data_IF_387040683987
#
_entry.id   IF_387040683987
#
_cell.length_a   1.000
_cell.length_b   1.000
_cell.length_c   1.000
_cell.angle_alpha   90.00
_cell.angle_beta   90.00
_cell.angle_gamma   90.00
#
_symmetry.space_group_name_H-M   'P 1'
#
loop_
_entity.id
_entity.type
_entity.pdbx_description
1 polymer ?
#
# COMPACT_ATOMS: atom_id res chain seq x y z
N UNK A 1 -0.84 3.58 4.49
CA UNK A 1 -1.04 2.97 3.71
C UNK A 1 -0.38 1.51 3.11
N UNK A 2 -0.76 0.19 2.99
CA UNK A 2 0.18 -0.94 2.94
C UNK A 2 1.41 -1.08 2.33
N UNK A 3 1.04 0.14 0.84
CA UNK A 3 2.78 -0.04 0.24
C UNK A 3 3.66 0.93 1.38
N UNK A 4 3.12 2.16 1.96
CA UNK A 4 3.85 2.71 2.75
C UNK A 4 4.99 2.08 3.84
N UNK A 5 4.00 1.34 4.15
CA UNK A 5 4.53 -0.05 4.95
C UNK A 5 5.30 -1.14 4.72
N UNK A 6 5.32 -1.35 3.64
CA UNK A 6 6.18 -2.39 2.56
C UNK A 6 7.48 -1.45 1.96
N UNK A 7 7.20 -0.49 1.62
CA UNK A 7 8.26 0.37 1.45
C UNK A 7 9.59 1.44 2.77
N UNK A 8 10.21 0.01 3.15
CA UNK A 8 11.10 0.12 4.13
C UNK A 8 12.21 1.26 4.19
N UNK A 9 12.89 1.69 3.29
CA UNK A 9 13.50 2.93 2.99
C UNK A 9 12.83 4.39 2.80
N UNK A 10 11.83 4.25 2.60
CA UNK A 10 11.14 5.64 2.61
C UNK A 10 10.97 6.04 1.11
N UNK A 11 11.31 5.54 0.44
CA UNK A 11 11.77 6.07 -1.28
C UNK A 11 10.47 6.26 -1.66
N UNK A 12 8.90 6.03 -1.03
CA UNK A 12 7.83 5.72 -2.26
C UNK A 12 7.90 4.71 -2.93
N UNK A 13 8.74 3.57 -3.44
CA UNK A 13 8.45 2.76 -4.62
C UNK A 13 8.69 1.58 -3.96
N UNK A 14 8.48 0.68 -4.20
CA UNK A 14 9.41 -0.68 -3.93
C UNK A 14 10.32 -1.54 -4.63
N UNK A 15 11.37 -1.94 -3.75
CA UNK A 15 12.10 -2.30 -4.54
C UNK A 15 12.43 -3.96 -4.78
N UNK A 16 12.54 -4.98 -5.84
CA UNK A 16 12.42 -6.37 -5.99
C UNK A 16 12.29 -7.22 -4.53
N UNK A 17 13.23 -6.36 -3.85
CA UNK A 17 13.84 -6.98 -2.24
C UNK A 17 12.28 -6.63 -1.27
N UNK A 18 11.89 -5.41 -1.24
CA UNK A 18 10.55 -4.87 -0.65
C UNK A 18 9.49 -5.85 -1.43
N UNK A 19 9.24 -5.78 -2.46
CA UNK A 19 8.06 -6.18 -3.40
C UNK A 19 8.21 -8.02 -2.77
N UNK A 20 9.60 -8.62 -2.95
CA UNK A 20 9.52 -10.00 -2.68
C UNK A 20 9.05 -10.46 -0.79
N UNK A 21 9.48 -9.31 0.19
CA UNK A 21 8.89 -8.99 0.92
C UNK A 21 7.42 -8.66 1.30
N UNK A 22 6.95 -7.85 0.61
CA UNK A 22 5.93 -7.56 0.67
C UNK A 22 4.76 -8.96 0.17
N UNK A 23 5.02 -9.85 -1.21
CA UNK A 23 4.71 -10.95 -1.21
C UNK A 23 4.44 -11.88 -0.42
N UNK A 24 5.05 -11.63 1.20
CA UNK A 24 4.91 -12.63 2.45
C UNK A 24 3.76 -12.06 2.96
N UNK A 25 2.99 -11.00 2.85
CA UNK A 25 2.03 -9.89 3.43
C UNK A 25 0.62 -10.93 3.28
N UNK A 26 0.10 -11.36 4.20
CA UNK A 26 -1.48 -11.65 3.78
C UNK A 26 -2.21 -10.45 3.28
N UNK A 27 -1.90 -9.07 3.32
CA UNK A 27 -2.62 -8.21 3.57
C UNK A 27 -2.26 -8.32 2.05
N UNK A 28 -1.36 -7.66 1.12
CA UNK A 28 -0.75 -7.07 0.15
C UNK A 28 -0.94 -8.69 -0.92
N UNK A 29 -0.93 -9.75 -0.54
CA UNK A 29 -1.64 -11.00 -1.16
C UNK A 29 -3.02 -10.60 -1.60
N UNK A 30 -4.11 -10.10 -0.55
CA UNK A 30 -5.13 -9.84 -0.86
C UNK A 30 -5.24 -8.83 -2.05
N UNK A 31 -4.41 -7.69 -1.80
CA UNK A 31 -4.66 -6.48 -2.30
C UNK A 31 -4.72 -7.19 -3.87
N UNK A 32 -3.51 -7.85 -3.89
CA UNK A 32 -3.08 -8.85 -5.17
C UNK A 32 -4.26 -9.66 -5.86
N UNK A 33 -4.77 -10.25 -5.06
CA UNK A 33 -5.66 -10.86 -5.68
C UNK A 33 -7.02 -10.25 -5.79
N UNK A 34 -7.05 -9.12 -5.07
CA UNK A 34 -8.93 -8.65 -6.11
C UNK A 34 -8.31 -7.56 -7.05
N UNK A 35 -7.31 -7.66 -7.99
CA UNK A 35 -6.24 -7.34 -8.86
C UNK A 35 -6.43 -7.93 -9.45
N UNK A 36 -6.32 -9.37 -9.61
CA UNK A 36 -6.24 -10.66 -10.05
C UNK A 36 -4.77 -11.00 -10.70
N UNK A 37 -3.71 -10.25 -9.39
CA UNK A 37 -2.39 -10.98 -9.90
C UNK A 37 -2.08 -11.54 -9.38
N UNK A 38 -2.51 -12.59 -9.95
CA UNK A 38 -1.88 -14.42 -9.17
C UNK A 38 -0.91 -14.86 -9.80
N UNK A 39 0.38 -14.55 -9.43
CA UNK A 39 1.25 -15.03 -9.95
C UNK A 39 2.38 -16.03 -9.07
N UNK A 40 2.21 -17.37 -9.21
CA UNK A 40 3.13 -18.35 -8.58
C UNK A 40 4.64 -17.72 -8.69
N UNK A 41 4.88 -16.42 -9.19
CA UNK A 41 6.70 -16.15 -9.69
C UNK A 41 6.52 -14.43 -9.82
N UNK A 42 6.63 -14.26 -8.31
CA UNK A 42 7.43 -13.37 -7.99
C UNK A 42 8.20 -12.00 -8.76
N UNK A 43 9.51 -12.12 -9.54
CA UNK A 43 9.92 -11.95 -10.40
C UNK A 43 9.35 -11.66 -11.70
N UNK A 44 8.47 -12.53 -11.78
CA UNK A 44 8.07 -12.38 -13.59
C UNK A 44 6.77 -10.79 -13.36
N UNK A 45 5.96 -11.08 -12.18
CA UNK A 45 4.96 -10.41 -11.71
C UNK A 45 5.47 -8.79 -11.45
N UNK A 46 7.34 -8.92 -10.84
CA UNK A 46 7.73 -7.22 -10.57
C UNK A 46 8.06 -6.72 -12.24
N UNK A 47 8.92 -7.34 -13.04
CA UNK A 47 8.81 -7.16 -14.42
C UNK A 47 7.71 -6.66 -15.05
N UNK A 48 6.38 -7.25 -14.94
CA UNK A 48 5.52 -6.80 -15.55
C UNK A 48 4.72 -5.36 -15.28
N UNK A 49 5.45 -5.14 -13.81
CA UNK A 49 4.79 -3.65 -13.30
C UNK A 49 5.97 -2.69 -13.14
N UNK A 50 7.06 -3.05 -13.32
CA UNK A 50 8.02 -2.05 -13.21
C UNK A 50 7.73 -1.33 -14.75
N UNK A 51 8.40 -0.60 -15.18
CA UNK A 51 8.65 -0.05 -16.41
C UNK A 51 10.15 0.58 -16.91
N UNK A 52 11.00 -0.47 -16.23
CA UNK A 52 12.28 -0.65 -16.35
C UNK A 52 13.25 0.24 -15.61
N UNK A 53 13.06 0.70 -14.37
CA UNK A 53 13.66 1.48 -13.33
C UNK A 53 14.29 0.89 -12.74
N UNK A 54 13.56 -0.62 -12.10
CA UNK A 54 13.90 -1.30 -10.91
C UNK A 54 13.73 -1.44 -9.97
N UNK A 55 12.33 -0.47 -9.91
CA UNK A 55 11.50 0.00 -8.57
C UNK A 55 9.67 -0.04 -9.40
N UNK A 56 9.10 -0.35 -7.69
CA UNK A 56 7.28 -0.24 -8.28
C UNK A 56 7.46 0.87 -7.28
N UNK A 57 6.88 1.79 -8.09
CA UNK A 57 5.93 3.03 -7.71
C UNK A 57 4.87 3.04 -7.20
N UNK A 58 3.71 3.11 -6.38
CA UNK A 58 2.55 2.98 -6.18
C UNK A 58 1.74 2.86 -7.62
N UNK A 59 1.89 4.57 -8.66
CA UNK A 59 1.53 4.57 -9.44
C UNK A 59 1.65 3.52 -10.68
N UNK A 60 2.81 2.95 -10.65
CA UNK A 60 3.01 1.55 -11.50
C UNK A 60 2.48 0.67 -11.43
N UNK A 61 2.29 0.40 -9.76
CA UNK A 61 1.38 -1.13 -9.76
C UNK A 61 0.15 -0.28 -9.82
N UNK A 62 -0.88 0.73 -10.00
CA UNK A 62 -2.17 0.70 -10.42
C UNK A 62 -2.07 0.65 -11.63
N UNK A 63 -1.12 1.55 -12.35
CA UNK A 63 -1.39 1.05 -14.15
C UNK A 63 -1.16 -0.47 -14.42
N UNK A 64 -0.35 -1.15 -13.98
CA UNK A 64 -0.25 -2.73 -14.15
C UNK A 64 -1.32 -3.42 -14.01
N UNK A 65 -1.61 -2.86 -12.86
CA UNK A 65 -3.12 -3.89 -12.51
C UNK A 65 -4.19 -3.51 -13.35
N UNK A 66 -4.49 -2.41 -13.49
CA UNK A 66 -5.25 -1.77 -14.82
C UNK A 66 -4.74 -2.08 -15.70
N UNK A 67 -3.71 -2.52 -16.65
CA UNK A 67 -3.50 -3.08 -17.97
C UNK A 67 -3.53 -4.36 -17.87
N UNK A 68 -3.22 -5.31 -16.86
CA UNK A 68 -3.95 -6.61 -16.62
C UNK A 68 -5.75 -7.30 -16.20
N UNK A 69 -6.21 -6.22 -15.86
CA UNK A 69 -7.80 -6.57 -16.00
C UNK A 69 -8.53 -6.43 -16.30
N UNK A 70 -8.13 -5.63 -17.68
CA UNK A 70 -9.14 -4.31 -18.04
C UNK A 70 -9.77 -3.35 -17.17
N UNK A 71 -10.69 -2.57 -18.03
CA UNK A 71 -11.02 -0.78 -17.14
C UNK A 71 -11.71 -0.81 -16.15
N UNK A 72 -13.05 -1.34 -15.99
CA UNK A 72 -14.16 -1.02 -15.55
C UNK A 72 -14.05 -1.45 -13.49
N UNK A 73 -13.39 -3.16 -13.33
CA UNK A 73 -13.32 -3.19 -11.84
C UNK A 73 -11.91 -3.45 -11.01
N UNK A 74 -11.37 -2.65 -12.09
CA UNK A 74 -10.21 -1.84 -11.49
C UNK A 74 -9.81 -0.40 -10.80
N UNK A 75 -11.24 0.48 -11.33
CA UNK A 75 -11.67 1.52 -10.67
C UNK A 75 -11.86 1.64 -9.49
N UNK A 76 -12.77 0.99 -9.36
CA UNK A 76 -13.44 0.83 -8.01
C UNK A 76 -12.82 0.46 -6.82
N UNK A 77 -12.09 -0.71 -7.06
CA UNK A 77 -10.89 -0.98 -6.54
C UNK A 77 -10.53 -0.01 -6.02
N UNK A 78 -9.26 0.44 -6.55
CA UNK A 78 -8.72 1.49 -6.76
C UNK A 78 -9.12 3.01 -5.71
N UNK A 79 -10.53 3.09 -5.83
CA UNK A 79 -11.05 3.97 -5.05
C UNK A 79 -11.29 3.64 -3.77
N UNK A 80 -11.64 2.71 -3.25
CA UNK A 80 -11.90 1.62 -1.52
C UNK A 80 -10.19 1.43 -1.53
N UNK A 81 -8.94 1.25 -2.28
CA UNK A 81 -8.08 1.42 -2.36
C UNK A 81 -7.23 2.97 -1.45
N UNK A 82 -7.75 4.04 -2.10
CA UNK A 82 -7.71 5.14 -1.95
C UNK A 82 -8.11 5.97 -0.44
N UNK A 83 -9.85 5.38 -0.82
CA UNK A 83 -10.37 5.81 0.75
C UNK A 83 -10.03 4.62 2.09
N UNK A 84 -9.72 3.99 1.87
CA UNK A 84 -8.86 2.75 2.94
C UNK A 84 -7.47 3.46 3.52
N UNK A 85 -6.71 4.03 2.29
CA UNK A 85 -5.50 4.44 2.43
C UNK A 85 -6.14 6.28 3.33
N UNK A 86 -7.15 6.75 3.02
CA UNK A 86 -6.96 8.17 3.87
C UNK A 86 -7.60 7.80 5.47
N UNK A 87 -8.30 6.45 5.27
CA UNK A 87 -9.02 6.56 6.33
C UNK A 87 -8.10 6.26 7.80
N UNK A 88 -6.76 5.33 6.86
CA UNK A 88 -5.76 4.65 7.77
C UNK A 88 -4.67 6.28 8.30
N UNK A 89 -4.65 6.76 7.32
CA UNK A 89 -4.31 8.28 8.13
C UNK A 89 -5.13 9.32 8.83
N UNK A 90 -6.42 9.27 9.03
CA UNK A 90 -7.31 9.62 9.59
C UNK A 90 -7.05 9.13 10.89
N UNK A 91 -7.24 7.91 11.15
CA UNK A 91 -6.94 7.24 11.86
C UNK A 91 -5.90 7.47 13.19
N UNK A 92 -4.81 7.70 12.23
CA UNK A 92 -3.54 7.55 13.15
C UNK A 92 -3.48 8.99 13.36
N UNK A 93 -4.02 10.25 12.86
CA UNK A 93 -3.94 11.55 12.96
C UNK A 93 -4.64 11.57 14.23
N UNK A 94 -6.39 10.81 14.51
CA UNK A 94 -7.31 10.89 15.58
C UNK A 94 -6.13 10.17 16.95
N UNK A 95 -5.54 9.04 16.49
CA UNK A 95 -5.02 8.20 17.72
C UNK A 95 -3.65 9.59 18.36
N UNK A 96 -3.22 10.67 17.47
CA UNK A 96 -2.10 11.20 18.04
C UNK A 96 -2.64 12.46 18.73
N UNK A 97 -4.10 13.14 17.90
CA UNK A 97 -4.71 13.91 18.95
C UNK A 97 -5.06 13.27 20.47
N UNK A 98 -5.75 11.92 20.32
CA UNK A 98 -6.15 11.36 21.84
C UNK A 98 -4.94 11.30 22.51
N UNK A 99 -3.82 11.13 22.48
CA UNK A 99 -2.36 11.00 23.64
C UNK A 99 -1.84 12.42 23.42
N UNK A 100 -1.91 12.97 22.87
CA UNK A 100 -2.02 14.58 23.15
C UNK A 100 -2.99 15.67 24.50
N UNK A 101 -4.12 15.09 24.57
CA UNK A 101 -5.49 14.87 25.18
C UNK A 101 -5.18 14.43 26.72
N UNK A 102 -4.49 13.18 26.35
CA UNK A 102 -4.18 12.53 27.34
C UNK A 102 -2.90 12.72 28.54
N UNK A 103 -1.89 13.48 27.30
CA UNK A 103 -0.56 13.82 28.22
C UNK A 103 -1.67 15.23 29.02
N UNK A 104 -1.93 16.01 28.28
CA UNK A 104 -2.35 17.69 29.18
C UNK A 104 -3.27 17.36 30.37
N UNK A 105 -3.90 16.30 30.00
CA UNK A 105 -5.09 16.04 31.56
C UNK A 105 -3.95 15.48 32.41
N UNK A 106 -3.11 14.77 32.26
CA UNK A 106 -2.23 14.45 33.11
C UNK A 106 -1.28 15.51 33.85
N UNK A 107 -1.36 16.10 33.28
CA UNK A 107 -0.29 17.63 33.72
C UNK A 107 -1.61 18.06 34.51
N UNK A 108 -2.49 18.56 33.92
CA UNK A 108 -3.73 19.25 35.19
C UNK A 108 -3.45 19.15 36.55
N UNK A 109 -3.09 17.01 36.51
CA UNK A 109 -3.51 16.67 37.99
C UNK A 109 -2.58 16.58 38.77
N UNK A 110 -1.57 17.60 38.45
CA UNK A 110 -0.22 17.73 39.74
C UNK A 110 -0.61 19.92 39.89
#
# INVERSE_FOLDING_TARGET
MLFRELDSDGSGALDEGEFKEALKDPRFKIWMAALDLQSSDAENLFKLLDDGDGQISYQEFLAGAKRLKGTAQSIDLVTLMRSSGQMQVDIQELRSTVDRMAEKLTLIRH
#
